data_IF_329657365149
#
_entry.id   IF_329657365149
#
_cell.length_a   1.000
_cell.length_b   1.000
_cell.length_c   1.000
_cell.angle_alpha   90.00
_cell.angle_beta   90.00
_cell.angle_gamma   90.00
#
_symmetry.space_group_name_H-M   'P 1'
#
loop_
_entity.id
_entity.type
_entity.pdbx_description
1 polymer ?
#
# COMPACT_ATOMS: atom_id res chain seq x y z
N UNK A 1 17.55 9.33 34.57
CA UNK A 1 15.89 8.90 34.18
C UNK A 1 15.78 8.56 32.88
N UNK A 2 16.14 6.83 32.57
CA UNK A 2 16.10 6.08 31.40
C UNK A 2 15.20 5.44 31.19
N UNK A 3 14.11 4.70 31.98
CA UNK A 3 13.23 4.12 32.00
C UNK A 3 11.66 4.58 31.79
N UNK A 4 11.60 5.71 31.13
CA UNK A 4 9.98 6.41 31.07
C UNK A 4 9.46 6.06 29.36
N UNK A 5 10.74 5.82 28.67
CA UNK A 5 10.76 6.26 27.45
C UNK A 5 10.57 4.58 26.87
N UNK A 6 11.12 3.78 27.51
CA UNK A 6 11.17 2.41 27.09
C UNK A 6 9.72 1.67 27.44
N UNK A 7 8.77 2.02 28.96
CA UNK A 7 7.42 2.25 28.76
C UNK A 7 6.59 2.61 28.05
N UNK A 8 6.85 3.85 26.95
CA UNK A 8 5.83 4.65 26.27
C UNK A 8 6.24 3.74 24.64
N UNK A 9 7.34 3.37 24.43
CA UNK A 9 7.48 2.53 23.35
C UNK A 9 7.00 1.20 23.65
N UNK A 10 7.23 0.44 24.59
CA UNK A 10 6.04 -1.29 24.50
C UNK A 10 4.59 -0.61 24.64
N UNK A 11 3.81 0.26 25.50
CA UNK A 11 2.74 0.28 25.96
C UNK A 11 2.09 0.70 24.13
N UNK A 12 2.94 0.90 23.07
CA UNK A 12 2.60 1.40 21.39
C UNK A 12 2.85 0.21 20.99
N UNK A 13 3.34 -0.82 20.85
CA UNK A 13 3.37 -1.59 20.32
C UNK A 13 2.53 -3.15 20.81
N UNK A 14 2.11 -2.59 22.21
CA UNK A 14 1.12 -3.64 22.59
C UNK A 14 -0.17 -3.02 21.99
N UNK A 15 -0.07 -1.63 21.82
CA UNK A 15 -1.39 -1.12 21.41
C UNK A 15 -1.62 -1.55 20.18
N UNK A 16 -0.89 -1.50 19.49
CA UNK A 16 -1.03 -1.58 18.14
C UNK A 16 -1.67 -2.99 17.94
N UNK A 17 -0.73 -4.19 18.62
CA UNK A 17 -1.06 -5.37 18.52
C UNK A 17 -2.61 -6.12 18.58
N UNK A 18 -2.73 -5.57 19.47
CA UNK A 18 -4.09 -5.43 20.53
C UNK A 18 -5.70 -4.51 19.61
N UNK A 19 -4.92 -3.65 18.44
CA UNK A 19 -5.67 -3.35 17.84
C UNK A 19 -6.01 -4.56 16.30
N UNK A 20 -4.65 -4.97 15.73
CA UNK A 20 -4.57 -5.93 15.10
C UNK A 20 -5.48 -7.42 15.16
N UNK A 21 -5.26 -7.71 16.09
CA UNK A 21 -6.25 -8.57 17.21
C UNK A 21 -7.42 -8.65 17.40
N UNK A 22 -7.96 -7.13 17.67
CA UNK A 22 -9.55 -6.73 17.39
C UNK A 22 -10.14 -7.02 15.94
N UNK A 23 -9.20 -6.12 15.14
CA UNK A 23 -9.61 -6.21 13.64
C UNK A 23 -9.97 -7.60 13.03
N UNK A 24 -8.66 -8.52 13.13
CA UNK A 24 -9.03 -10.19 12.83
C UNK A 24 -10.27 -10.73 13.76
N UNK A 25 -10.72 -10.33 14.96
CA UNK A 25 -11.81 -11.22 15.22
C UNK A 25 -12.84 -10.25 14.40
N UNK A 26 -12.90 -9.34 14.26
CA UNK A 26 -14.33 -8.43 13.31
C UNK A 26 -14.63 -9.36 12.16
N UNK A 27 -13.25 -9.35 11.38
CA UNK A 27 -13.68 -10.42 9.98
C UNK A 27 -14.13 -11.30 10.54
N UNK A 28 -13.63 -12.43 11.30
CA UNK A 28 -14.04 -13.42 11.52
C UNK A 28 -15.51 -13.55 11.92
N UNK A 29 -16.14 -12.92 12.34
CA UNK A 29 -17.45 -12.45 13.08
C UNK A 29 -18.49 -12.04 11.82
N UNK A 30 -17.80 -11.39 10.73
CA UNK A 30 -18.50 -10.51 9.80
C UNK A 30 -18.31 -12.08 8.52
N UNK A 31 -17.49 -12.55 8.22
CA UNK A 31 -17.48 -14.12 7.73
C UNK A 31 -18.51 -15.10 8.07
N UNK A 32 -18.69 -14.89 9.59
CA UNK A 32 -19.63 -16.03 10.35
C UNK A 32 -21.07 -15.77 9.96
N UNK A 33 -21.39 -14.12 9.93
CA UNK A 33 -22.55 -13.93 9.21
C UNK A 33 -23.16 -13.96 8.05
N UNK A 34 -21.87 -14.14 7.11
CA UNK A 34 -22.15 -13.89 5.90
C UNK A 34 -22.64 -15.56 5.84
N UNK A 35 -22.10 -16.40 6.13
CA UNK A 35 -21.94 -18.03 6.40
C UNK A 35 -23.70 -18.36 6.99
N UNK A 36 -24.11 -18.14 8.27
CA UNK A 36 -25.21 -18.01 8.61
C UNK A 36 -25.88 -17.72 8.20
N UNK A 37 -26.06 -16.51 8.00
CA UNK A 37 -27.21 -16.11 6.57
C UNK A 37 -27.59 -16.89 5.39
N UNK A 38 -27.34 -17.10 5.10
CA UNK A 38 -26.96 -17.83 3.66
C UNK A 38 -28.09 -19.76 4.03
N UNK A 39 -27.69 -20.20 5.09
CA UNK A 39 -28.25 -21.53 5.17
C UNK A 39 -29.86 -21.34 5.86
N UNK A 40 -30.00 -19.76 6.65
CA UNK A 40 -31.35 -19.67 7.15
C UNK A 40 -32.37 -19.78 6.18
N UNK A 41 -31.65 -18.09 5.00
CA UNK A 41 -33.11 -17.78 4.33
C UNK A 41 -33.13 -18.94 3.27
N UNK A 42 -32.26 -19.74 2.29
CA UNK A 42 -32.68 -21.11 2.13
C UNK A 42 -33.79 -21.81 2.20
N UNK A 43 -33.59 -22.15 3.94
CA UNK A 43 -34.50 -23.17 4.37
C UNK A 43 -35.91 -22.14 4.73
N UNK A 44 -36.27 -20.79 4.99
CA UNK A 44 -37.13 -20.14 5.03
C UNK A 44 -38.15 -20.11 4.03
N UNK A 45 -37.26 -20.03 2.99
CA UNK A 45 -37.94 -19.84 1.24
C UNK A 45 -38.04 -21.33 0.87
N UNK A 46 -37.85 -22.03 1.14
CA UNK A 46 -38.31 -23.73 0.96
C UNK A 46 -39.28 -23.77 1.33
N UNK A 47 -40.03 -23.64 2.83
CA UNK A 47 -41.02 -23.78 3.64
C UNK A 47 -42.14 -22.60 2.86
N UNK A 48 -42.06 -21.57 2.57
CA UNK A 48 -42.59 -20.48 1.82
C UNK A 48 -43.61 -20.86 0.68
N UNK A 49 -42.50 -21.61 -0.24
CA UNK A 49 -43.26 -22.00 -1.71
C UNK A 49 -43.60 -23.20 -1.35
N UNK A 50 -43.76 -24.24 0.07
CA UNK A 50 -44.62 -25.54 -0.28
C UNK A 50 -45.69 -25.29 0.22
N UNK A 51 -46.51 -23.74 0.95
CA UNK A 51 -47.94 -23.36 0.84
C UNK A 51 -48.72 -23.25 0.26
N UNK A 52 -48.35 -22.37 -0.96
CA UNK A 52 -49.38 -21.73 -1.85
C UNK A 52 -49.49 -23.42 -3.02
N UNK A 53 -48.90 -24.35 -3.22
CA UNK A 53 -48.67 -25.75 -4.00
C UNK A 53 -49.86 -26.76 -3.43
N UNK A 54 -50.44 -26.49 -1.94
CA UNK A 54 -51.72 -27.37 -1.56
C UNK A 54 -52.61 -26.76 -1.81
N UNK A 55 -52.92 -25.42 -1.49
CA UNK A 55 -54.23 -24.81 -2.39
C UNK A 55 -54.39 -24.51 -3.29
N UNK A 56 -53.41 -24.62 -4.58
CA UNK A 56 -54.01 -24.27 -5.83
C UNK A 56 -54.19 -26.10 -6.28
N UNK A 57 -53.86 -27.14 -5.79
CA UNK A 57 -54.20 -28.64 -5.71
C UNK A 57 -55.89 -28.82 -5.23
N UNK A 58 -56.22 -28.07 -4.66
CA UNK A 58 -58.05 -27.78 -3.79
C UNK A 58 -58.98 -27.15 -5.21
N UNK A 59 -58.46 -26.05 -5.88
CA UNK A 59 -59.53 -25.12 -6.76
C UNK A 59 -59.60 -25.89 -7.40
N UNK A 60 -59.13 -27.15 -8.46
CA UNK A 60 -59.31 -27.32 -9.90
C UNK A 60 -60.47 -28.07 -9.97
N UNK A 61 -61.19 -28.20 -9.19
CA UNK A 61 -62.90 -28.83 -10.20
C UNK A 61 -63.77 -27.81 -10.21
N UNK A 62 -63.46 -26.90 -11.40
CA UNK A 62 -64.67 -26.37 -12.25
C UNK A 62 -64.17 -25.69 -13.58
N UNK A 63 -65.18 -26.11 -14.62
CA UNK A 63 -64.75 -25.70 -15.78
C UNK A 63 -64.60 -24.17 -15.85
N UNK A 64 -63.64 -23.98 -16.92
CA UNK A 64 -63.56 -22.42 -17.53
C UNK A 64 -63.40 -22.84 -19.35
N UNK A 65 -64.34 -21.69 -19.83
CA UNK A 65 -64.09 -21.67 -21.43
C UNK A 65 -62.82 -20.86 -22.21
N UNK A 66 -62.77 -21.33 -23.29
CA UNK A 66 -61.55 -21.06 -24.00
C UNK A 66 -61.18 -19.08 -24.64
N UNK A 67 -60.20 -18.70 -24.45
CA UNK A 67 -60.13 -16.78 -25.19
C UNK A 67 -60.19 -17.21 -26.95
N UNK A 68 -60.69 -16.18 -27.07
CA UNK A 68 -60.68 -15.75 -28.77
C UNK A 68 -59.17 -14.94 -29.41
N UNK A 69 -58.79 -15.46 -30.34
CA UNK A 69 -57.58 -14.89 -31.39
C UNK A 69 -57.67 -13.59 -31.53
N UNK A 70 -56.24 -13.25 -31.10
CA UNK A 70 -55.15 -11.78 -31.13
C UNK A 70 -55.05 -11.95 -32.48
N UNK A 71 -54.72 -10.48 -33.49
CA UNK A 71 -53.73 -10.43 -34.25
C UNK A 71 -52.53 -10.39 -34.31
N UNK A 72 -51.58 -10.50 -35.30
CA UNK A 72 -50.70 -11.01 -35.69
C UNK A 72 -49.57 -9.46 -35.98
N UNK A 73 -48.95 -9.19 -34.64
CA UNK A 73 -48.00 -7.76 -35.07
C UNK A 73 -46.48 -8.63 -34.72
N UNK A 74 -46.00 -9.45 -36.14
CA UNK A 74 -44.55 -9.67 -36.23
C UNK A 74 -44.21 -9.24 -37.65
N UNK A 75 -43.25 -7.70 -37.59
CA UNK A 75 -42.33 -7.40 -39.09
C UNK A 75 -41.51 -5.98 -38.29
N UNK A 76 -41.11 -6.04 -37.08
CA UNK A 76 -40.42 -4.68 -36.80
C UNK A 76 -39.07 -5.08 -36.62
N UNK A 77 -38.74 -6.60 -35.93
CA UNK A 77 -37.87 -6.70 -34.89
C UNK A 77 -36.59 -7.34 -35.93
N UNK A 78 -36.91 -7.65 -37.08
CA UNK A 78 -35.58 -8.27 -37.75
C UNK A 78 -34.73 -7.70 -38.35
N UNK A 79 -34.73 -6.45 -38.29
CA UNK A 79 -34.22 -5.45 -39.35
C UNK A 79 -32.76 -4.83 -38.25
N UNK A 80 -33.00 -4.69 -37.12
CA UNK A 80 -31.95 -4.49 -36.59
C UNK A 80 -30.81 -5.13 -35.92
N UNK A 81 -30.88 -6.67 -36.17
CA UNK A 81 -30.02 -7.82 -35.93
C UNK A 81 -29.06 -8.11 -36.78
N UNK A 82 -29.47 -7.27 -38.24
CA UNK A 82 -27.99 -7.72 -39.22
C UNK A 82 -27.02 -6.63 -39.45
N UNK A 83 -26.91 -5.29 -38.67
CA UNK A 83 -25.86 -4.17 -38.88
C UNK A 83 -24.71 -4.41 -37.92
N UNK A 84 -24.90 -5.40 -36.78
CA UNK A 84 -23.66 -5.96 -36.13
C UNK A 84 -22.21 -6.37 -35.98
N UNK A 85 -21.91 -7.27 -37.02
CA UNK A 85 -21.90 -8.41 -37.63
C UNK A 85 -20.16 -8.24 -38.38
N UNK A 86 -19.79 -6.68 -38.44
CA UNK A 86 -18.42 -6.21 -39.40
C UNK A 86 -17.77 -5.67 -38.78
N UNK A 87 -16.80 -5.49 -38.08
CA UNK A 87 -15.73 -4.96 -37.70
C UNK A 87 -14.63 -5.25 -36.30
N UNK A 88 -14.32 -6.41 -36.36
CA UNK A 88 -13.40 -5.95 -35.21
C UNK A 88 -11.69 -6.95 -35.60
N UNK A 89 -10.77 -5.88 -36.02
CA UNK A 89 -9.51 -6.11 -35.96
C UNK A 89 -8.93 -7.17 -35.28
N UNK A 90 -7.79 -8.27 -35.58
CA UNK A 90 -7.37 -9.15 -35.19
C UNK A 90 -5.88 -8.74 -34.31
N UNK A 91 -5.42 -8.15 -33.27
CA UNK A 91 -3.85 -7.93 -32.91
C UNK A 91 -3.07 -9.28 -32.82
N UNK A 92 -1.96 -9.48 -33.26
CA UNK A 92 -0.66 -10.20 -33.61
C UNK A 92 0.05 -9.97 -32.03
N UNK A 93 0.06 -11.55 -31.68
CA UNK A 93 0.98 -11.60 -30.69
C UNK A 93 3.18 -11.02 -30.69
N UNK A 94 2.87 -10.73 -29.40
CA UNK A 94 4.17 -10.31 -28.87
C UNK A 94 5.53 -11.46 -28.55
N UNK A 95 6.68 -10.85 -29.69
CA UNK A 95 7.84 -11.49 -29.39
C UNK A 95 8.67 -11.47 -28.23
N UNK A 96 8.70 -11.75 -27.45
CA UNK A 96 10.18 -11.63 -26.68
C UNK A 96 11.46 -12.36 -27.00
N UNK A 97 12.13 -11.64 -27.42
CA UNK A 97 13.70 -11.71 -27.61
C UNK A 97 14.54 -12.00 -26.69
N UNK A 98 14.96 -13.21 -25.69
CA UNK A 98 15.98 -12.57 -25.29
C UNK A 98 17.26 -12.66 -25.25
N UNK A 99 18.04 -11.34 -25.51
CA UNK A 99 19.84 -11.09 -25.46
C UNK A 99 20.54 -11.50 -24.79
N UNK A 100 21.11 -12.42 -24.63
CA UNK A 100 22.08 -13.40 -23.65
C UNK A 100 23.45 -12.17 -23.86
N UNK A 101 24.16 -11.46 -23.88
CA UNK A 101 25.45 -10.76 -24.08
C UNK A 101 26.73 -11.39 -23.22
N UNK A 102 27.19 -12.23 -22.83
CA UNK A 102 28.42 -12.90 -22.36
C UNK A 102 29.49 -11.69 -22.63
N UNK A 103 30.49 -11.45 -22.15
CA UNK A 103 31.45 -10.75 -22.70
C UNK A 103 32.34 -10.41 -21.31
N UNK A 104 32.81 -11.56 -20.64
CA UNK A 104 34.71 -12.56 -20.55
C UNK A 104 35.20 -11.25 -20.27
N UNK A 105 35.82 -12.15 -19.27
CA UNK A 105 36.98 -11.29 -18.62
C UNK A 105 38.68 -11.97 -18.80
N UNK A 106 38.97 -10.29 -19.23
CA UNK A 106 40.67 -10.56 -19.14
C UNK A 106 41.37 -9.79 -18.09
N UNK A 107 42.02 -10.81 -16.84
CA UNK A 107 42.57 -10.45 -16.41
C UNK A 107 44.11 -10.25 -16.73
N UNK A 108 44.67 -9.10 -16.21
CA UNK A 108 46.01 -8.75 -16.13
C UNK A 108 46.06 -8.54 -15.01
N UNK A 109 47.97 -8.87 -14.59
CA UNK A 109 47.97 -8.40 -12.50
C UNK A 109 48.99 -7.12 -13.14
N UNK A 110 48.21 -6.20 -12.31
CA UNK A 110 49.09 -5.16 -12.18
C UNK A 110 49.81 -5.08 -10.28
N UNK A 111 51.03 -4.09 -10.93
CA UNK A 111 52.01 -4.13 -9.15
C UNK A 111 50.88 -3.49 -8.02
N UNK A 112 51.90 -3.67 -6.92
CA UNK A 112 51.34 -2.89 -5.57
C UNK A 112 51.01 -1.68 -5.53
N UNK A 113 49.87 -1.47 -5.71
CA UNK A 113 49.87 0.41 -5.57
C UNK A 113 49.49 0.61 -3.98
N UNK A 114 50.66 1.75 -3.83
CA UNK A 114 50.24 2.72 -2.99
C UNK A 114 48.72 3.02 -2.84
N UNK A 115 48.07 3.09 -1.71
CA UNK A 115 46.56 3.13 -1.33
C UNK A 115 46.72 4.65 -1.30
N UNK A 116 46.76 5.30 -2.87
CA UNK A 116 46.20 6.70 -3.08
C UNK A 116 44.60 6.42 -2.42
N UNK A 117 43.86 7.45 -1.70
CA UNK A 117 42.88 7.21 -1.61
C UNK A 117 42.26 7.86 -2.11
N UNK A 118 41.68 7.11 -3.33
CA UNK A 118 40.41 8.07 -3.96
C UNK A 118 39.46 8.70 -3.43
N UNK A 119 38.97 10.32 -3.76
CA UNK A 119 38.25 10.68 -3.16
C UNK A 119 37.01 10.02 -2.46
N UNK A 120 36.50 9.55 -1.63
CA UNK A 120 35.31 8.75 -1.36
C UNK A 120 34.27 9.30 -1.46
N UNK A 121 33.69 8.55 -2.55
CA UNK A 121 32.31 9.46 -3.27
C UNK A 121 31.39 9.61 -1.87
N UNK A 122 31.15 10.93 -1.48
CA UNK A 122 30.03 11.58 -0.53
C UNK A 122 29.02 10.20 -0.44
N UNK A 123 28.50 10.73 0.97
CA UNK A 123 27.84 9.76 1.85
C UNK A 123 26.28 9.89 0.87
N UNK A 124 25.97 8.73 -0.07
CA UNK A 124 24.85 9.21 -0.84
C UNK A 124 23.54 8.70 0.24
N UNK A 125 23.58 8.43 1.54
CA UNK A 125 22.84 8.62 2.68
C UNK A 125 22.06 7.36 2.53
N UNK A 126 21.58 7.27 1.53
CA UNK A 126 20.38 5.96 1.67
C UNK A 126 21.01 4.95 1.53
N UNK A 127 22.43 4.87 1.18
CA UNK A 127 23.11 3.30 1.06
C UNK A 127 23.57 2.70 2.48
N UNK A 128 22.84 1.49 2.90
CA UNK A 128 23.72 1.22 3.65
C UNK A 128 24.99 1.22 3.84
N UNK A 129 25.65 1.60 5.24
CA UNK A 129 27.34 1.64 5.79
C UNK A 129 27.35 0.63 5.20
N UNK A 130 28.76 0.60 4.53
CA UNK A 130 29.69 -0.07 3.75
C UNK A 130 30.30 -0.84 4.90
N UNK A 131 30.73 -1.42 5.27
CA UNK A 131 31.85 -1.75 6.39
C UNK A 131 31.30 -2.06 7.95
N UNK A 132 31.69 -2.44 8.62
CA UNK A 132 31.93 -2.65 10.27
C UNK A 132 31.89 -1.39 10.99
N UNK A 133 32.78 -0.11 10.51
CA UNK A 133 33.17 0.94 11.55
C UNK A 133 32.46 2.14 11.41
N UNK A 134 31.14 2.56 12.08
CA UNK A 134 30.54 3.57 12.77
C UNK A 134 30.77 4.32 13.40
N UNK A 135 30.94 5.82 13.30
CA UNK A 135 30.94 6.61 14.55
C UNK A 135 30.28 6.82 15.26
N UNK A 136 30.54 6.79 16.99
CA UNK A 136 29.41 7.55 17.74
C UNK A 136 30.13 8.27 18.50
N UNK A 137 28.88 9.24 19.16
CA UNK A 137 29.29 9.82 20.25
C UNK A 137 28.58 9.91 21.41
N UNK A 138 28.83 10.07 22.67
CA UNK A 138 28.46 9.79 24.13
C UNK A 138 27.51 10.51 24.18
N UNK A 139 27.21 11.66 23.65
CA UNK A 139 25.88 13.01 23.83
C UNK A 139 25.30 12.49 22.86
N UNK A 140 25.26 11.81 22.06
CA UNK A 140 23.76 11.28 21.29
C UNK A 140 24.54 9.22 20.59
N UNK A 141 24.04 8.53 21.54
CA UNK A 141 24.30 7.04 21.29
C UNK A 141 24.20 6.59 20.41
N UNK A 142 22.66 7.37 20.16
CA UNK A 142 21.86 7.02 18.42
C UNK A 142 22.07 7.25 17.63
N UNK A 143 22.90 8.19 17.62
CA UNK A 143 23.68 8.71 16.21
C UNK A 143 24.72 8.27 15.83
N UNK A 144 24.43 7.33 14.46
CA UNK A 144 25.10 6.89 13.78
C UNK A 144 25.67 7.35 12.03
N UNK A 145 26.99 7.63 12.59
CA UNK A 145 27.66 8.48 11.21
C UNK A 145 29.13 6.90 10.89
N UNK A 146 28.26 7.46 9.39
CA UNK A 146 29.48 6.23 8.62
C UNK A 146 31.26 7.33 8.26
N UNK A 147 31.78 6.58 8.24
CA UNK A 147 33.37 6.60 7.90
C UNK A 147 33.42 7.85 6.87
N UNK A 148 32.96 7.60 5.51
CA UNK A 148 32.88 9.27 4.85
C UNK A 148 32.28 10.50 5.32
N UNK A 149 31.30 10.57 6.02
CA UNK A 149 30.37 11.71 6.41
C UNK A 149 31.48 12.09 7.85
N UNK A 150 32.06 11.25 8.77
CA UNK A 150 33.04 11.66 9.88
C UNK A 150 34.35 12.39 8.96
N UNK A 151 35.06 11.86 8.16
CA UNK A 151 35.84 12.31 7.44
C UNK A 151 35.59 13.29 6.67
N UNK A 152 34.62 13.69 6.13
CA UNK A 152 34.09 15.06 5.45
C UNK A 152 33.69 15.94 6.32
N UNK A 153 33.23 15.91 7.62
CA UNK A 153 32.08 16.67 8.21
C UNK A 153 32.28 17.02 9.86
N UNK A 154 33.00 15.50 10.00
CA UNK A 154 33.04 15.89 11.85
C UNK A 154 34.73 16.15 11.76
N UNK A 155 35.79 15.54 11.44
CA UNK A 155 36.68 15.62 11.44
C UNK A 155 37.31 16.70 11.43
N UNK A 156 37.28 17.55 10.21
CA UNK A 156 37.51 19.11 10.26
C UNK A 156 36.83 20.05 11.47
N UNK A 157 35.84 19.74 12.29
CA UNK A 157 34.92 20.42 13.12
C UNK A 157 35.97 19.99 14.46
N UNK A 158 35.35 20.93 15.32
CA UNK A 158 35.96 20.76 16.79
C UNK A 158 35.13 19.82 18.05
N UNK A 159 34.57 19.01 16.99
CA UNK A 159 33.75 18.26 18.05
C UNK A 159 34.12 16.96 17.68
N UNK A 160 35.12 16.94 16.88
CA UNK A 160 35.91 15.81 16.32
C UNK A 160 36.44 14.55 17.07
N UNK A 161 36.62 15.16 18.32
CA UNK A 161 37.28 14.18 19.68
C UNK A 161 35.94 13.76 20.64
N UNK A 162 34.55 14.16 20.21
CA UNK A 162 33.51 13.87 20.81
C UNK A 162 32.82 12.32 19.97
N UNK A 163 33.72 12.06 19.30
CA UNK A 163 33.20 11.10 18.56
C UNK A 163 34.12 9.75 18.52
N UNK A 164 33.65 8.39 18.89
CA UNK A 164 34.51 7.23 18.75
C UNK A 164 33.72 5.98 17.62
N UNK A 165 35.15 5.61 16.93
CA UNK A 165 34.94 4.58 15.93
C UNK A 165 34.53 3.54 17.02
N UNK A 166 33.22 2.88 16.81
CA UNK A 166 32.79 1.23 17.18
C UNK A 166 32.55 0.49 15.71
N UNK A 167 33.00 -0.88 15.77
CA UNK A 167 32.35 -1.97 15.17
C UNK A 167 30.98 -2.43 15.33
N UNK A 168 30.49 -2.08 14.33
CA UNK A 168 29.22 -2.47 14.32
C UNK A 168 28.83 -3.56 14.23
N UNK A 169 28.53 -4.56 15.25
CA UNK A 169 28.60 -6.03 14.83
C UNK A 169 27.20 -6.46 13.68
N UNK A 170 26.41 -5.68 13.20
CA UNK A 170 25.56 -6.28 12.26
C UNK A 170 25.60 -5.14 10.75
N UNK A 171 27.00 -5.11 10.65
CA UNK A 171 27.32 -4.06 9.00
C UNK A 171 25.87 -4.44 8.04
N UNK A 172 25.54 -3.03 7.67
CA UNK A 172 24.80 -3.31 6.49
C UNK A 172 23.16 -3.40 7.17
N UNK A 173 23.08 -3.13 8.28
CA UNK A 173 21.57 -2.82 9.18
C UNK A 173 21.74 -1.21 9.57
N UNK A 174 22.58 -0.50 9.47
CA UNK A 174 22.33 0.88 9.83
C UNK A 174 22.26 2.07 8.44
N UNK A 175 21.87 3.13 8.69
CA UNK A 175 21.88 4.16 7.63
C UNK A 175 22.73 5.09 8.17
N UNK A 176 23.66 6.24 7.23
CA UNK A 176 24.03 7.30 8.45
C UNK A 176 22.94 8.16 8.80
N UNK A 177 23.03 8.83 10.18
CA UNK A 177 22.29 9.54 10.25
C UNK A 177 22.41 10.95 9.46
N UNK A 178 23.77 11.31 9.25
CA UNK A 178 24.59 12.61 8.59
C UNK A 178 24.11 12.86 7.35
N UNK A 179 23.29 11.41 6.61
CA UNK A 179 22.23 11.47 5.52
C UNK A 179 21.28 12.62 5.70
N UNK A 180 20.47 12.69 7.07
CA UNK A 180 19.75 13.29 6.77
C UNK A 180 19.93 14.67 6.46
N UNK A 181 19.15 15.47 5.58
CA UNK A 181 19.50 17.07 5.49
C UNK A 181 18.92 17.81 6.90
N UNK A 182 17.92 17.28 7.48
CA UNK A 182 17.89 18.29 8.76
C UNK A 182 18.61 18.26 9.94
N UNK A 183 19.67 16.37 9.66
CA UNK A 183 20.43 16.48 10.65
C UNK A 183 21.66 17.20 10.27
N UNK A 184 22.24 17.29 8.80
CA UNK A 184 23.45 18.12 8.28
C UNK A 184 23.18 19.30 8.61
N UNK A 185 22.14 20.22 8.89
CA UNK A 185 21.60 21.86 8.46
C UNK A 185 22.24 21.79 10.51
N UNK A 186 21.83 21.36 11.51
CA UNK A 186 21.94 21.32 12.77
C UNK A 186 23.28 21.34 13.01
N UNK A 187 24.04 20.19 12.52
CA UNK A 187 25.37 19.62 12.55
C UNK A 187 25.81 21.39 12.25
N UNK A 188 25.70 21.45 10.73
CA UNK A 188 26.25 23.09 10.24
C UNK A 188 26.13 23.88 11.11
N UNK A 189 24.91 24.42 11.40
CA UNK A 189 24.63 25.45 12.90
C UNK A 189 25.53 25.24 14.38
N UNK A 190 25.53 24.13 14.98
CA UNK A 190 26.60 23.69 15.67
C UNK A 190 28.08 23.94 15.38
N UNK A 191 28.41 23.81 14.60
CA UNK A 191 29.81 23.73 14.08
C UNK A 191 30.10 25.75 14.00
N UNK A 192 29.05 26.23 13.07
CA UNK A 192 29.20 27.59 12.87
C UNK A 192 29.17 28.34 14.34
N UNK A 193 28.20 27.87 15.05
CA UNK A 193 28.00 28.93 16.57
C UNK A 193 29.33 28.84 17.98
N UNK A 194 30.11 27.15 17.54
CA UNK A 194 31.36 27.01 18.15
C UNK A 194 32.48 27.31 18.17
N UNK A 195 32.29 28.02 16.30
CA UNK A 195 33.28 28.27 15.92
C UNK A 195 33.44 30.20 16.57
N UNK A 196 31.88 30.62 16.56
CA UNK A 196 32.25 31.23 17.60
C UNK A 196 32.65 32.11 19.12
N UNK A 197 31.99 30.87 19.61
CA UNK A 197 32.14 30.58 21.43
C UNK A 197 32.48 29.38 21.65
N UNK A 198 33.96 29.01 21.35
CA UNK A 198 34.29 27.95 22.06
C UNK A 198 33.98 27.94 23.50
N UNK A 199 34.32 28.76 24.48
CA UNK A 199 33.79 28.14 25.96
C UNK A 199 32.16 27.54 26.11
N UNK A 200 31.37 27.53 24.56
CA UNK A 200 30.33 27.02 25.10
C UNK A 200 30.11 25.69 23.65
N UNK A 201 31.01 25.40 23.38
CA UNK A 201 31.13 24.25 22.42
C UNK A 201 30.50 22.63 22.61
N UNK A 202 30.40 22.05 23.81
CA UNK A 202 29.61 21.27 24.69
C UNK A 202 28.24 21.67 24.43
N UNK A 203 27.78 22.61 24.90
CA UNK A 203 25.92 23.23 25.32
C UNK A 203 25.65 22.84 23.68
N UNK A 204 26.77 23.62 22.48
CA UNK A 204 26.26 23.11 21.63
C UNK A 204 26.16 21.57 20.38
N UNK A 205 27.31 20.93 21.53
CA UNK A 205 26.99 19.42 20.37
C UNK A 205 26.14 19.06 21.59
N UNK A 206 25.31 19.13 22.78
CA UNK A 206 24.66 18.67 23.17
C UNK A 206 22.86 19.01 22.60
N UNK A 207 23.00 20.39 22.16
CA UNK A 207 21.83 21.07 21.64
C UNK A 207 21.37 19.93 19.52
N UNK A 208 22.60 19.96 19.36
CA UNK A 208 22.87 19.18 18.23
C UNK A 208 22.03 18.13 18.59
N UNK A 209 23.13 17.13 19.33
CA UNK A 209 22.60 15.69 19.86
C UNK A 209 20.67 15.52 20.11
N UNK A 210 20.11 16.75 20.90
CA UNK A 210 18.95 17.06 20.87
C UNK A 210 18.02 17.01 20.07
N UNK A 211 18.59 18.16 18.88
CA UNK A 211 18.04 18.44 17.97
C UNK A 211 18.08 17.11 16.63
N UNK A 212 18.70 16.23 16.42
CA UNK A 212 19.08 15.39 16.07
C UNK A 212 18.23 14.18 16.30
N UNK A 213 17.82 13.84 17.65
CA UNK A 213 16.94 12.37 18.19
C UNK A 213 15.72 13.18 17.88
N UNK A 214 15.05 14.63 17.88
CA UNK A 214 13.52 14.98 17.69
C UNK A 214 13.75 14.81 15.71
N UNK A 215 14.92 15.42 15.12
CA UNK A 215 14.45 14.74 13.50
C UNK A 215 14.48 13.35 13.12
N UNK A 216 14.82 12.26 14.27
CA UNK A 216 14.89 11.14 13.73
C UNK A 216 13.63 10.48 14.73
N UNK A 217 12.91 10.71 15.60
CA UNK A 217 11.87 10.23 16.15
C UNK A 217 11.04 11.04 15.28
N UNK A 218 10.90 11.90 14.38
CA UNK A 218 10.01 12.23 13.83
C UNK A 218 9.66 11.35 12.41
N UNK A 219 10.94 11.01 11.46
CA UNK A 219 11.48 10.49 10.70
C UNK A 219 10.71 8.86 10.82
N UNK A 220 11.42 8.40 12.17
CA UNK A 220 10.64 6.65 12.58
C UNK A 220 9.19 7.13 12.23
N UNK A 221 8.95 7.82 13.06
CA UNK A 221 7.17 7.84 13.15
C UNK A 221 6.27 8.11 11.49
N UNK A 222 7.09 8.98 10.66
CA UNK A 222 6.50 9.24 9.57
C UNK A 222 7.15 7.76 8.47
N UNK A 223 7.81 7.23 8.90
CA UNK A 223 8.01 5.89 8.19
C UNK A 223 7.24 4.58 8.98
N UNK A 224 6.91 5.08 9.64
CA UNK A 224 5.85 4.01 10.61
C UNK A 224 4.41 4.04 10.10
N UNK A 225 3.96 5.30 9.65
CA UNK A 225 2.32 5.92 9.42
C UNK A 225 2.80 5.33 7.54
N UNK A 226 3.29 5.56 6.90
CA UNK A 226 3.74 5.23 5.54
C UNK A 226 4.22 3.47 5.52
N UNK A 227 4.41 2.90 6.42
CA UNK A 227 4.16 1.34 6.53
C UNK A 227 3.14 0.88 6.64
N UNK A 228 2.44 1.40 7.54
CA UNK A 228 1.10 1.42 7.95
C UNK A 228 -0.05 1.36 7.05
N UNK A 229 -0.10 2.61 6.15
CA UNK A 229 -0.62 3.15 5.14
C UNK A 229 -0.60 2.32 3.79
N UNK A 230 0.63 2.08 3.43
CA UNK A 230 0.95 0.70 2.24
C UNK A 230 -0.07 -0.87 2.84
N UNK A 231 0.29 -1.38 4.27
CA UNK A 231 -0.58 -2.57 4.53
C UNK A 231 -2.41 -1.99 4.90
N UNK A 232 -2.93 -1.12 4.45
CA UNK A 232 -4.19 -0.81 4.50
C UNK A 232 -4.54 -0.54 3.03
N UNK A 233 -3.74 0.03 2.27
CA UNK A 233 -3.60 -0.20 0.89
C UNK A 233 -3.61 -1.61 0.10
N UNK A 234 -2.86 -2.47 0.72
CA UNK A 234 -2.87 -4.11 0.69
C UNK A 234 -4.05 -4.52 0.51
N UNK A 235 -4.69 -4.42 1.77
CA UNK A 235 -5.80 -4.76 2.66
C UNK A 235 -7.10 -4.60 1.64
N UNK A 236 -7.20 -3.00 1.96
CA UNK A 236 -8.25 -2.81 1.06
C UNK A 236 -8.43 -3.11 -0.77
N UNK A 237 -7.02 -3.09 -1.38
CA UNK A 237 -7.10 -3.66 -2.64
C UNK A 237 -7.92 -5.44 -2.91
N UNK A 238 -7.27 -5.87 -1.68
CA UNK A 238 -7.32 -7.43 -1.83
C UNK A 238 -9.11 -7.58 -1.53
N UNK A 239 -9.92 -7.00 -0.62
CA UNK A 239 -11.13 -6.78 -0.26
C UNK A 239 -12.15 -6.32 -1.50
N UNK A 240 -11.64 -5.41 -2.23
CA UNK A 240 -12.31 -4.85 -3.96
C UNK A 240 -12.31 -6.14 -4.76
N UNK A 241 -11.05 -6.87 -4.73
CA UNK A 241 -10.94 -7.97 -5.83
C UNK A 241 -12.15 -9.06 -5.54
N UNK A 242 -12.14 -9.25 -3.99
CA UNK A 242 -13.00 -10.59 -3.70
C UNK A 242 -14.35 -9.90 -4.31
N UNK A 243 -14.86 -8.64 -3.41
CA UNK A 243 -16.21 -7.92 -4.02
C UNK A 243 -16.47 -7.96 -5.69
N UNK A 244 -15.76 -8.17 -6.45
CA UNK A 244 -15.62 -8.03 -7.52
C UNK A 244 -15.74 -9.25 -8.10
N UNK A 245 -14.99 -10.26 -7.68
CA UNK A 245 -15.16 -11.91 -7.74
C UNK A 245 -16.77 -12.58 -7.51
N UNK A 246 -17.26 -12.08 -6.21
CA UNK A 246 -18.42 -12.18 -5.56
C UNK A 246 -19.42 -11.57 -6.66
N UNK A 247 -19.31 -10.49 -7.21
CA UNK A 247 -20.02 -10.03 -8.44
C UNK A 247 -20.51 -10.75 -9.43
N UNK A 248 -18.87 -10.99 -10.23
CA UNK A 248 -19.16 -11.91 -10.84
C UNK A 248 -20.16 -13.15 -10.54
N UNK A 249 -19.71 -13.59 -9.82
CA UNK A 249 -20.11 -15.02 -9.59
C UNK A 249 -21.48 -15.28 -9.80
N UNK A 250 -22.19 -13.99 -8.94
CA UNK A 250 -23.57 -13.73 -8.52
C UNK A 250 -24.27 -13.60 -9.66
N UNK A 251 -23.82 -12.84 -10.65
CA UNK A 251 -24.25 -12.45 -12.16
C UNK A 251 -24.39 -13.65 -12.89
N UNK A 252 -23.17 -14.17 -13.08
CA UNK A 252 -23.81 -15.77 -14.27
C UNK A 252 -24.54 -16.40 -13.48
N UNK A 253 -24.53 -16.94 -12.15
CA UNK A 253 -25.73 -17.38 -11.90
C UNK A 253 -27.43 -16.84 -12.09
N UNK A 254 -27.84 -15.30 -12.45
CA UNK A 254 -28.43 -15.41 -12.58
C UNK A 254 -28.61 -15.33 -14.57
N UNK A 255 -27.73 -15.13 -14.66
CA UNK A 255 -27.96 -15.53 -16.38
C UNK A 255 -28.03 -16.81 -16.33
N UNK A 256 -26.86 -18.09 -16.12
CA UNK A 256 -27.97 -19.23 -16.40
C UNK A 256 -29.21 -19.46 -15.75
N UNK A 257 -29.82 -19.24 -14.77
CA UNK A 257 -31.40 -19.22 -14.35
C UNK A 257 -32.18 -18.63 -15.19
N UNK A 258 -32.09 -17.43 -16.04
CA UNK A 258 -32.84 -16.83 -17.02
C UNK A 258 -32.88 -17.49 -18.44
N UNK A 259 -31.59 -18.19 -18.93
CA UNK A 259 -31.42 -18.69 -20.19
C UNK A 259 -32.33 -20.45 -19.47
N UNK A 260 -32.76 -20.40 -18.72
CA UNK A 260 -33.37 -22.12 -18.21
C UNK A 260 -34.58 -21.68 -18.74
N UNK A 261 -35.38 -20.40 -18.35
CA UNK A 261 -36.79 -20.04 -18.07
C UNK A 261 -36.84 -19.71 -19.66
N UNK A 262 -36.12 -19.33 -20.34
CA UNK A 262 -36.40 -18.82 -22.19
C UNK A 262 -36.62 -20.20 -22.90
N UNK A 263 -35.56 -21.42 -22.45
CA UNK A 263 -36.34 -22.48 -23.60
C UNK A 263 -37.74 -23.51 -22.92
N UNK A 264 -38.22 -23.17 -21.93
CA UNK A 264 -39.33 -23.61 -21.13
C UNK A 264 -40.55 -23.16 -21.72
N UNK A 265 -40.78 -22.19 -22.68
CA UNK A 265 -41.87 -21.55 -23.50
C UNK A 265 -42.85 -21.01 -22.45
N UNK A 266 -42.56 -20.65 -21.16
CA UNK A 266 -43.14 -20.43 -20.10
C UNK A 266 -43.60 -18.28 -20.77
N UNK A 267 -45.25 -17.96 -20.56
CA UNK A 267 -45.33 -16.73 -20.43
C UNK A 267 -45.01 -15.32 -19.84
N UNK A 268 -44.34 -14.73 -20.82
CA UNK A 268 -43.30 -13.34 -20.38
C UNK A 268 -44.65 -12.64 -19.36
N UNK A 269 -43.79 -12.87 -17.64
CA UNK A 269 -43.84 -11.72 -16.51
C UNK A 269 -42.50 -10.81 -17.16
N UNK A 270 -43.04 -9.96 -16.87
CA UNK A 270 -42.09 -8.36 -17.30
C UNK A 270 -41.15 -8.50 -15.87
N UNK A 271 -39.99 -9.26 -15.60
CA UNK A 271 -39.49 -9.22 -13.93
C UNK A 271 -38.10 -8.98 -13.91
N UNK A 272 -38.08 -8.75 -15.66
CA UNK A 272 -36.61 -7.98 -15.87
C UNK A 272 -36.02 -6.66 -15.10
N UNK A 273 -36.63 -6.06 -14.31
CA UNK A 273 -36.82 -5.04 -13.42
C UNK A 273 -35.52 -5.44 -12.32
N UNK A 274 -35.71 -6.29 -11.88
CA UNK A 274 -35.64 -6.22 -10.61
C UNK A 274 -33.82 -6.57 -10.03
N UNK A 275 -33.63 -7.32 -11.68
CA UNK A 275 -32.14 -8.02 -11.64
C UNK A 275 -31.30 -6.79 -11.69
N UNK A 276 -31.79 -5.59 -12.65
CA UNK A 276 -31.01 -4.58 -13.45
C UNK A 276 -30.73 -3.88 -11.79
N UNK A 277 -32.05 -3.50 -10.46
CA UNK A 277 -31.49 -2.65 -9.83
C UNK A 277 -30.75 -3.14 -8.83
N UNK A 278 -30.58 -4.79 -8.77
CA UNK A 278 -30.01 -4.99 -7.45
C UNK A 278 -27.90 -5.01 -8.20
N UNK A 279 -28.33 -5.29 -9.54
CA UNK A 279 -26.85 -5.25 -9.75
C UNK A 279 -26.16 -3.96 -10.00
N UNK A 280 -26.70 -2.67 -10.41
CA UNK A 280 -26.55 -1.05 -10.26
C UNK A 280 -26.05 -0.98 -9.13
N UNK A 281 -26.35 -1.32 -7.61
CA UNK A 281 -26.38 -1.40 -6.47
C UNK A 281 -24.57 -1.52 -5.70
N UNK A 282 -24.49 -2.52 -6.66
CA UNK A 282 -22.96 -3.42 -6.05
C UNK A 282 -22.32 -2.89 -6.88
N UNK A 283 -22.66 -2.72 -8.02
CA UNK A 283 -21.13 -1.68 -8.72
C UNK A 283 -20.70 -0.14 -8.39
N UNK A 284 -21.57 0.17 -7.55
CA UNK A 284 -21.46 1.29 -6.81
C UNK A 284 -20.47 1.20 -5.97
N UNK A 285 -20.73 0.33 -5.11
CA UNK A 285 -20.22 0.15 -3.98
C UNK A 285 -18.66 -0.47 -4.16
N UNK A 286 -18.20 -1.07 -5.47
CA UNK A 286 -17.29 -1.37 -5.98
C UNK A 286 -16.08 -0.15 -6.71
N UNK A 287 -17.43 0.84 -7.41
CA UNK A 287 -16.30 1.96 -7.04
C UNK A 287 -16.38 3.25 -6.24
N UNK A 288 -17.08 2.95 -5.24
CA UNK A 288 -16.64 3.59 -3.87
C UNK A 288 -15.21 2.98 -3.03
N UNK A 289 -14.93 2.14 -3.27
CA UNK A 289 -13.94 1.17 -2.86
C UNK A 289 -12.92 1.70 -3.12
N UNK A 290 -12.88 1.31 -4.86
CA UNK A 290 -11.64 2.52 -5.63
C UNK A 290 -11.52 3.86 -5.71
N UNK A 291 -12.41 4.54 -4.90
CA UNK A 291 -12.60 5.81 -4.74
C UNK A 291 -11.42 5.64 -3.31
N UNK A 292 -11.77 4.93 -2.67
CA UNK A 292 -11.10 5.15 -0.83
C UNK A 292 -9.59 4.41 -1.03
N UNK A 293 -9.54 3.64 -2.12
CA UNK A 293 -8.20 3.43 -2.51
C UNK A 293 -6.96 4.40 -3.20
N UNK A 294 -7.92 5.30 -3.87
CA UNK A 294 -6.98 6.17 -4.66
C UNK A 294 -7.15 7.58 -3.51
N UNK A 295 -8.18 7.74 -2.83
CA UNK A 295 -7.45 8.38 -1.62
C UNK A 295 -6.21 8.10 -0.47
N UNK A 296 -6.60 6.97 -0.11
CA UNK A 296 -4.76 6.68 0.60
C UNK A 296 -3.95 6.65 -0.45
N UNK A 297 -3.59 6.28 -1.44
CA UNK A 297 -2.68 6.47 -2.50
C UNK A 297 -2.16 8.11 -2.08
N UNK A 298 -3.11 9.09 -2.51
CA UNK A 298 -3.11 10.32 -2.46
C UNK A 298 -1.92 10.78 -1.32
N UNK A 299 -2.65 10.21 -0.13
CA UNK A 299 -2.24 10.35 1.58
C UNK A 299 -0.99 9.75 1.61
N UNK A 300 -0.55 8.65 0.86
CA UNK A 300 0.33 7.55 1.44
C UNK A 300 1.50 9.08 0.21
N UNK A 301 1.13 9.21 -1.12
CA UNK A 301 1.94 10.47 -2.18
C UNK A 301 2.55 11.64 -0.95
N UNK A 302 1.69 12.34 -0.79
CA UNK A 302 1.70 13.77 0.43
C UNK A 302 2.70 13.73 1.75
N UNK A 303 2.61 12.21 2.02
CA UNK A 303 3.41 12.08 3.44
C UNK A 303 4.78 11.21 2.96
N UNK A 304 5.03 10.69 1.37
CA UNK A 304 6.42 10.67 0.62
C UNK A 304 6.77 11.86 0.48
N UNK A 305 6.10 13.04 0.05
CA UNK A 305 6.60 14.07 -0.58
C UNK A 305 6.78 15.08 0.74
N UNK A 306 6.52 15.07 1.75
CA UNK A 306 6.94 15.30 3.50
C UNK A 306 7.99 14.81 3.55
N UNK A 307 8.09 13.95 3.61
CA UNK A 307 9.93 12.71 3.58
C UNK A 307 10.69 13.08 2.96
N UNK A 308 10.44 13.46 2.05
CA UNK A 308 11.71 13.51 0.88
C UNK A 308 11.94 15.04 0.99
N UNK A 309 11.08 16.11 1.70
CA UNK A 309 11.07 17.08 1.96
C UNK A 309 12.27 17.46 3.30
N UNK A 310 11.90 16.56 3.93
CA UNK A 310 12.83 16.38 5.50
C UNK A 310 14.29 15.91 4.86
N UNK A 311 13.93 14.93 4.38
CA UNK A 311 14.86 14.10 4.45
C UNK A 311 16.01 14.96 2.71
N UNK A 312 15.31 15.27 2.45
CA UNK A 312 16.02 16.31 1.36
C UNK A 312 16.74 15.57 0.12
N UNK A 313 16.27 14.86 -0.71
CA UNK A 313 15.76 14.74 -1.60
C UNK A 313 15.83 15.13 -2.72
N UNK A 314 16.25 16.37 -2.91
CA UNK A 314 16.10 17.09 -3.85
C UNK A 314 16.74 17.16 -5.42
N UNK A 315 15.63 16.69 -5.73
CA UNK A 315 16.14 17.39 -7.77
C UNK A 315 16.66 18.40 -7.64
N UNK A 316 17.82 19.11 -8.00
CA UNK A 316 18.19 20.30 -7.98
C UNK A 316 17.38 21.42 -8.00
N UNK A 317 17.12 22.06 -6.96
CA UNK A 317 16.21 23.27 -7.04
C UNK A 317 16.87 24.17 -5.95
N UNK A 318 17.50 24.96 -6.59
CA UNK A 318 18.44 26.26 -5.64
C UNK A 318 17.21 27.09 -4.93
N UNK A 319 17.62 27.26 -3.57
CA UNK A 319 17.15 28.27 -3.03
C UNK A 319 17.97 28.96 -1.53
N UNK A 320 18.48 30.03 -2.54
CA UNK A 320 19.26 30.99 -1.18
C UNK A 320 17.86 31.31 0.04
N UNK A 321 18.64 31.03 0.94
CA UNK A 321 18.17 31.45 2.14
C UNK A 321 19.20 32.35 2.82
N UNK A 322 19.92 33.40 2.53
CA UNK A 322 20.37 34.45 3.23
C UNK A 322 19.09 34.95 4.59
#
# INVERSE_FOLDING_TARGET
MPGFFQGLAKAAVEGYQNAKEQQALAQREALAKQQGGYASAASQERLEWQQPQQDYRQQQTCSLPPPPPRPQRQQSQQQYQQQEVHSLPTLPPRQQSQQQQHQNVTSHPAPPAKTTSSPSPGCNGLDLIQGSQIYITFVAPDLDICPSCYQTSIAPSPFSTSFTPIIDPNPGHKTCDMAIKGVRHAWKEACARASTDATNAEIWLQRFASQSQTIMSHVTALLATITSLKEQIQLATLQAQFTQASAMNQTSHGFSMSCINSIGGGNYYDGGSVISAAGNNRFSEATRMKMDVSVKEYELGRGLAEFRALVGCGVDGRADWS
#
